data_IF_652440153292
#
_entry.id   IF_652440153292
#
_cell.length_a   1.000
_cell.length_b   1.000
_cell.length_c   1.000
_cell.angle_alpha   90.00
_cell.angle_beta   90.00
_cell.angle_gamma   90.00
#
_symmetry.space_group_name_H-M   'P 1'
#
loop_
_entity.id
_entity.type
_entity.pdbx_description
1 polymer ?
#
# COMPACT_ATOMS: atom_id res chain seq x y z
N UNK A 1 26.84 -7.41 -46.48
CA UNK A 1 27.49 -6.13 -45.50
C UNK A 1 26.81 -4.39 -46.04
N UNK A 2 27.49 -4.38 -47.20
CA UNK A 2 27.31 -3.06 -47.68
C UNK A 2 26.13 -2.81 -47.82
N UNK A 3 25.44 -3.74 -48.71
CA UNK A 3 23.83 -3.11 -49.02
C UNK A 3 22.68 -3.46 -47.62
N UNK A 4 23.04 -3.70 -46.70
CA UNK A 4 22.37 -4.29 -45.35
C UNK A 4 22.72 -2.27 -44.15
N UNK A 5 23.91 -2.00 -44.50
CA UNK A 5 24.25 -0.86 -43.97
C UNK A 5 23.50 0.38 -45.02
N UNK A 6 23.25 0.14 -46.47
CA UNK A 6 23.07 1.13 -46.60
C UNK A 6 21.31 1.26 -46.74
N UNK A 7 20.93 0.31 -46.99
CA UNK A 7 19.25 -0.05 -46.00
C UNK A 7 18.67 0.67 -45.34
N UNK A 8 19.66 0.56 -43.77
CA UNK A 8 19.29 1.16 -43.06
C UNK A 8 19.51 2.64 -43.24
N UNK A 9 20.49 3.32 -43.69
CA UNK A 9 21.03 4.41 -43.57
C UNK A 9 19.81 5.19 -44.43
N UNK A 10 19.32 4.64 -45.67
CA UNK A 10 18.23 5.02 -46.32
C UNK A 10 16.68 5.01 -45.25
N UNK A 11 16.61 4.00 -44.60
CA UNK A 11 15.50 3.82 -43.72
C UNK A 11 15.66 4.95 -42.40
N UNK A 12 16.58 5.19 -41.62
CA UNK A 12 16.44 6.56 -41.15
C UNK A 12 16.86 7.77 -41.67
N UNK A 13 17.13 7.93 -43.12
CA UNK A 13 17.07 9.23 -43.45
C UNK A 13 16.25 9.33 -44.00
N UNK A 14 15.17 8.58 -44.50
CA UNK A 14 13.61 8.60 -45.05
C UNK A 14 12.75 9.14 -43.20
N UNK A 15 12.96 8.46 -42.23
CA UNK A 15 12.27 8.79 -41.21
C UNK A 15 12.39 9.51 -40.99
N UNK A 16 13.81 10.96 -40.99
CA UNK A 16 14.08 12.27 -40.57
C UNK A 16 13.61 13.03 -41.54
N UNK A 17 13.31 12.67 -42.89
CA UNK A 17 12.52 13.68 -44.13
C UNK A 17 10.95 12.93 -43.51
N UNK A 18 10.66 12.12 -43.03
CA UNK A 18 8.86 12.34 -43.01
C UNK A 18 8.57 12.82 -41.50
N UNK A 19 9.00 13.40 -40.43
CA UNK A 19 8.66 13.41 -38.92
C UNK A 19 8.93 15.23 -39.59
N UNK A 20 7.74 15.65 -39.45
CA UNK A 20 7.50 17.18 -39.71
C UNK A 20 7.92 17.66 -38.30
N UNK A 21 9.32 19.40 -38.45
CA UNK A 21 9.66 19.61 -37.45
C UNK A 21 9.12 20.02 -36.17
N UNK A 22 8.14 19.44 -36.22
CA UNK A 22 6.87 20.34 -35.47
C UNK A 22 7.22 19.19 -33.63
N UNK A 23 8.49 18.66 -33.31
CA UNK A 23 8.32 18.02 -32.30
C UNK A 23 8.01 18.43 -30.91
N UNK A 24 7.77 20.04 -30.83
CA UNK A 24 7.52 20.80 -30.07
C UNK A 24 5.98 20.08 -29.30
N UNK A 25 5.62 19.65 -30.01
CA UNK A 25 4.10 19.79 -29.86
C UNK A 25 3.52 18.05 -29.01
N UNK A 26 4.96 17.27 -29.13
CA UNK A 26 4.97 15.78 -28.46
C UNK A 26 5.33 16.18 -26.86
N UNK A 27 6.48 17.15 -26.88
CA UNK A 27 6.79 17.41 -25.32
C UNK A 27 6.21 19.07 -25.38
N UNK A 28 4.60 18.63 -25.21
CA UNK A 28 3.69 19.98 -24.41
C UNK A 28 3.96 19.16 -22.74
N UNK A 29 5.44 19.91 -22.14
CA UNK A 29 4.51 20.23 -21.01
C UNK A 29 4.03 20.77 -20.49
N UNK A 30 2.78 19.98 -20.43
CA UNK A 30 1.34 19.90 -19.56
C UNK A 30 1.69 20.17 -18.46
N UNK A 31 2.26 21.64 -17.92
CA UNK A 31 2.26 21.96 -16.81
C UNK A 31 0.74 21.91 -16.63
N UNK A 32 0.15 20.71 -16.08
CA UNK A 32 -1.12 21.06 -15.35
C UNK A 32 -1.43 22.25 -14.02
N UNK A 33 -1.70 23.54 -14.12
CA UNK A 33 -1.86 24.52 -13.51
C UNK A 33 -3.32 23.81 -13.32
N UNK A 34 -3.14 22.55 -11.97
CA UNK A 34 -3.62 22.66 -11.14
C UNK A 34 -4.44 23.63 -10.74
N UNK A 35 -5.40 24.16 -10.02
CA UNK A 35 -6.30 25.36 -9.02
C UNK A 35 -5.18 25.36 -7.61
N UNK A 36 -4.42 26.34 -7.21
CA UNK A 36 -3.94 26.50 -6.16
C UNK A 36 -4.76 25.65 -5.12
N UNK A 37 -3.37 24.92 -4.18
CA UNK A 37 -3.93 23.75 -3.71
C UNK A 37 -3.90 24.01 -1.83
N UNK A 38 -5.83 24.11 -1.74
CA UNK A 38 -6.76 24.66 -0.54
C UNK A 38 -5.63 24.32 0.69
N UNK A 39 -5.09 25.41 1.18
CA UNK A 39 -3.90 25.22 2.58
C UNK A 39 -5.61 25.06 3.82
N UNK A 40 -5.47 24.39 4.67
CA UNK A 40 -6.02 24.29 5.86
C UNK A 40 -5.53 24.31 6.88
N UNK A 41 -5.79 25.24 7.92
CA UNK A 41 -5.59 25.38 9.32
C UNK A 41 -6.04 23.74 10.12
N UNK A 42 -5.47 23.61 11.28
CA UNK A 42 -6.14 22.70 12.13
C UNK A 42 -7.69 23.12 13.25
N UNK A 43 -7.45 24.21 13.46
CA UNK A 43 -8.26 25.02 13.51
C UNK A 43 -9.45 25.44 12.57
N UNK A 44 -9.38 25.19 11.16
CA UNK A 44 -10.19 25.49 10.45
C UNK A 44 -10.58 24.09 9.99
N UNK A 45 -10.17 22.84 10.17
CA UNK A 45 -10.79 21.81 9.72
C UNK A 45 -11.51 20.90 10.71
N UNK A 46 -11.24 21.71 12.48
CA UNK A 46 -12.04 21.06 13.22
C UNK A 46 -13.38 21.95 13.11
N UNK A 47 -13.90 23.08 12.43
CA UNK A 47 -15.62 23.60 11.99
C UNK A 47 -16.18 23.02 11.20
N UNK A 48 -15.17 21.30 10.49
CA UNK A 48 -15.98 20.44 9.57
C UNK A 48 -16.13 19.20 10.18
N UNK A 49 -16.64 19.37 11.70
CA UNK A 49 -16.51 18.27 12.57
C UNK A 49 -18.24 17.49 12.15
N UNK A 50 -19.06 18.31 11.51
CA UNK A 50 -20.50 17.41 10.77
C UNK A 50 -21.47 17.71 11.50
N UNK A 51 -21.65 18.23 12.79
CA UNK A 51 -22.98 18.91 13.61
C UNK A 51 -23.59 19.58 13.29
N UNK A 52 -24.64 20.22 14.53
CA UNK A 52 -25.22 21.60 13.61
C UNK A 52 -24.40 22.79 13.52
N UNK A 53 -24.70 23.35 12.76
CA UNK A 53 -23.73 25.04 12.04
C UNK A 53 -22.59 24.58 11.84
N UNK A 54 -21.89 23.24 12.08
CA UNK A 54 -20.84 22.80 11.07
C UNK A 54 -21.13 23.23 9.38
N UNK A 55 -19.45 24.04 9.13
CA UNK A 55 -19.48 24.47 8.02
C UNK A 55 -18.94 23.37 6.59
N UNK A 56 -19.38 22.03 7.33
CA UNK A 56 -19.25 20.76 6.60
C UNK A 56 -19.05 19.12 7.26
N UNK A 57 -18.58 18.33 6.52
CA UNK A 57 -18.07 17.62 7.14
C UNK A 57 -16.57 17.00 6.48
N UNK A 58 -15.62 17.04 7.03
CA UNK A 58 -14.30 17.07 6.57
C UNK A 58 -13.69 15.42 7.06
N UNK A 59 -12.60 15.24 6.96
CA UNK A 59 -11.73 14.64 7.35
C UNK A 59 -10.12 14.57 6.66
N UNK A 60 -9.14 14.07 7.61
CA UNK A 60 -8.01 14.13 7.10
C UNK A 60 -7.09 13.07 7.35
N UNK A 61 -5.92 12.33 6.15
CA UNK A 61 -5.34 11.17 6.27
C UNK A 61 -3.71 12.06 5.66
N UNK A 62 -2.58 11.53 6.61
CA UNK A 62 -1.47 12.40 6.15
C UNK A 62 -1.11 13.38 5.71
N UNK A 63 -2.43 14.20 6.28
CA UNK A 63 -2.61 15.78 5.78
C UNK A 63 -3.25 15.75 4.90
N UNK A 64 -3.83 14.91 3.66
CA UNK A 64 -4.78 15.21 2.62
C UNK A 64 -5.81 15.51 3.44
N UNK A 65 -6.80 16.53 3.28
CA UNK A 65 -7.99 16.80 3.14
C UNK A 65 -9.35 16.20 2.35
N UNK A 66 -10.50 15.78 2.53
CA UNK A 66 -11.49 15.26 2.18
C UNK A 66 -12.56 15.41 2.55
N UNK A 67 -13.75 15.74 2.17
CA UNK A 67 -15.06 16.17 2.13
C UNK A 67 -15.23 14.70 2.18
N UNK A 68 -16.44 14.22 3.05
CA UNK A 68 -16.58 12.98 3.18
C UNK A 68 -18.20 13.23 3.71
N UNK A 69 -18.95 13.84 3.04
CA UNK A 69 -20.36 14.30 2.94
C UNK A 69 -20.82 12.92 2.50
N UNK A 70 -20.40 12.48 1.38
CA UNK A 70 -20.96 11.12 0.69
C UNK A 70 -21.09 10.12 1.46
N UNK A 71 -20.20 10.16 2.76
CA UNK A 71 -20.41 8.81 3.72
C UNK A 71 -20.60 9.71 5.51
N UNK A 72 -22.08 10.08 4.87
CA UNK A 72 -22.33 11.22 6.20
C UNK A 72 -23.09 10.02 7.47
N UNK A 73 -23.48 8.75 6.70
CA UNK A 73 -24.20 7.84 7.56
C UNK A 73 -22.92 7.08 8.34
N UNK A 74 -21.99 7.43 8.35
CA UNK A 74 -20.53 6.67 9.12
C UNK A 74 -19.71 8.17 9.70
N UNK A 75 -19.60 9.23 9.05
CA UNK A 75 -18.60 10.21 9.52
C UNK A 75 -19.76 11.15 10.11
N UNK A 76 -21.06 11.25 9.93
CA UNK A 76 -21.69 12.66 10.34
C UNK A 76 -21.85 12.54 11.92
N UNK A 77 -23.16 13.08 12.63
CA UNK A 77 -23.52 13.16 13.70
C UNK A 77 -24.18 11.70 14.01
N UNK A 78 -23.85 10.98 14.91
CA UNK A 78 -24.15 9.58 15.87
C UNK A 78 -23.80 8.32 14.83
N UNK A 79 -22.71 8.90 13.70
CA UNK A 79 -22.00 7.24 12.90
C UNK A 79 -21.01 7.16 13.40
N UNK A 80 -20.51 5.79 13.36
CA UNK A 80 -19.35 5.13 14.03
C UNK A 80 -18.34 5.95 14.21
N UNK A 81 -17.60 6.62 12.83
CA UNK A 81 -16.57 6.91 12.44
C UNK A 81 -16.64 8.44 12.84
N UNK A 82 -17.52 8.86 13.81
CA UNK A 82 -17.85 10.61 14.18
C UNK A 82 -16.51 11.25 14.40
N UNK A 83 -16.01 10.59 15.46
CA UNK A 83 -14.94 10.73 16.26
C UNK A 83 -13.78 11.58 15.16
N UNK A 84 -13.25 10.94 14.18
CA UNK A 84 -12.80 11.51 12.61
C UNK A 84 -12.33 12.45 12.10
N UNK A 85 -14.45 13.03 12.30
CA UNK A 85 -14.36 14.38 11.56
C UNK A 85 -13.94 15.34 12.11
N UNK A 86 -13.46 16.29 11.24
CA UNK A 86 -12.42 17.72 11.78
C UNK A 86 -11.40 17.22 12.27
N UNK A 87 -10.77 16.28 12.00
CA UNK A 87 -9.42 15.94 12.83
C UNK A 87 -8.61 15.09 11.15
N UNK A 88 -7.55 15.35 11.57
CA UNK A 88 -6.31 14.43 10.87
C UNK A 88 -6.49 13.30 12.17
N UNK A 89 -6.89 11.85 11.14
CA UNK A 89 -7.00 10.34 11.88
C UNK A 89 -5.90 9.65 11.63
N UNK A 90 -4.70 9.85 10.71
CA UNK A 90 -3.59 9.18 10.64
C UNK A 90 -3.50 7.69 10.57
N UNK A 91 -3.35 7.96 12.25
CA UNK A 91 -3.07 6.94 12.78
C UNK A 91 -3.79 5.98 13.29
N UNK A 92 -5.51 6.72 14.04
CA UNK A 92 -6.23 5.42 13.98
C UNK A 92 -6.71 4.71 12.34
N UNK A 93 -6.27 4.89 11.81
CA UNK A 93 -6.84 4.28 10.02
C UNK A 93 -5.57 2.77 10.24
N UNK A 94 -4.91 3.00 10.90
CA UNK A 94 -4.27 1.51 10.94
C UNK A 94 -4.43 0.94 12.45
N UNK A 95 -4.34 1.90 13.43
CA UNK A 95 -4.69 1.06 14.70
C UNK A 95 -5.97 0.57 15.05
N UNK A 96 -7.12 1.37 14.47
CA UNK A 96 -8.41 0.96 15.22
C UNK A 96 -8.64 1.73 16.46
N UNK A 97 -7.52 2.62 17.00
CA UNK A 97 -7.81 3.29 18.24
C UNK A 97 -8.44 4.69 18.09
N UNK A 98 -9.74 4.76 18.29
CA UNK A 98 -10.38 6.00 18.39
C UNK A 98 -10.25 6.60 19.90
N UNK A 99 -9.72 6.21 21.13
CA UNK A 99 -9.51 6.91 21.95
C UNK A 99 -8.39 8.34 21.64
N UNK A 100 -8.83 9.61 22.46
CA UNK A 100 -7.82 10.92 22.14
C UNK A 100 -6.22 10.38 21.65
N UNK A 101 -6.08 9.38 22.34
CA UNK A 101 -4.35 9.11 21.74
C UNK A 101 -4.58 8.18 20.65
N UNK A 102 -5.47 8.29 20.35
CA UNK A 102 -5.30 7.60 18.75
C UNK A 102 -5.74 8.01 17.45
N UNK A 103 -6.13 9.14 17.75
CA UNK A 103 -7.20 10.30 17.26
C UNK A 103 -6.14 11.46 16.75
N UNK A 104 -4.93 10.75 16.38
CA UNK A 104 -3.41 11.98 15.86
C UNK A 104 -3.09 11.86 14.14
N UNK A 105 -2.41 12.76 13.65
CA UNK A 105 -1.55 12.74 12.96
C UNK A 105 0.09 11.89 13.07
N UNK A 106 0.12 11.51 14.15
CA UNK A 106 1.50 11.33 14.48
C UNK A 106 1.76 9.55 14.35
N UNK A 107 1.77 9.34 13.15
CA UNK A 107 2.11 7.97 12.45
C UNK A 107 4.10 7.89 12.78
N UNK A 108 4.75 8.36 13.61
CA UNK A 108 5.84 7.64 13.93
C UNK A 108 6.59 5.97 14.30
N UNK A 109 4.76 5.69 15.32
CA UNK A 109 4.91 4.39 15.51
C UNK A 109 4.56 3.46 14.52
N UNK A 110 4.37 3.94 13.92
CA UNK A 110 3.59 2.90 11.81
C UNK A 110 5.00 1.77 11.91
N UNK A 111 5.09 0.54 11.53
CA UNK A 111 6.26 -0.19 10.60
C UNK A 111 6.23 0.11 9.28
N UNK A 112 7.38 -0.06 8.54
CA UNK A 112 7.22 0.11 7.20
C UNK A 112 5.74 -0.97 6.59
N UNK A 113 5.70 -1.53 7.02
CA UNK A 113 4.20 -2.17 5.86
C UNK A 113 3.06 -1.80 6.49
N UNK A 114 2.78 -0.98 7.65
CA UNK A 114 1.28 -0.45 7.99
C UNK A 114 1.39 0.80 7.53
N UNK A 115 2.35 1.44 6.96
CA UNK A 115 2.33 2.62 6.44
C UNK A 115 2.06 2.44 4.82
N UNK A 116 2.34 1.00 4.53
CA UNK A 116 1.82 0.76 2.88
C UNK A 116 0.30 0.84 3.11
N UNK A 117 -0.18 0.13 4.04
CA UNK A 117 -1.74 -0.23 4.39
C UNK A 117 -2.22 1.50 4.71
N UNK A 118 -1.39 2.22 5.40
CA UNK A 118 -1.72 3.78 5.45
C UNK A 118 -2.31 4.46 4.27
N UNK A 119 -1.35 4.09 3.31
CA UNK A 119 -1.02 4.79 2.16
C UNK A 119 -2.28 4.10 0.99
N UNK A 120 -2.75 2.51 1.27
CA UNK A 120 -3.43 1.81 0.92
C UNK A 120 -5.24 2.87 1.17
N UNK A 121 -5.19 3.17 2.72
CA UNK A 121 -6.52 3.75 2.78
C UNK A 121 -6.60 5.25 2.24
N UNK A 122 -5.03 6.03 2.37
CA UNK A 122 -5.31 7.15 0.97
C UNK A 122 -5.34 7.17 0.08
N UNK A 123 -5.71 6.39 -0.50
CA UNK A 123 -5.65 6.05 -2.24
C UNK A 123 -6.96 5.30 -2.12
N UNK A 124 -7.28 4.79 -1.35
CA UNK A 124 -9.14 4.71 -1.20
C UNK A 124 -9.61 5.93 -1.21
N UNK A 125 -9.30 6.65 -0.38
CA UNK A 125 -10.15 8.25 -0.21
C UNK A 125 -9.76 9.09 -1.51
N UNK A 126 -8.45 8.93 -1.55
CA UNK A 126 -8.24 9.83 -3.19
C UNK A 126 -9.29 9.43 -4.59
N UNK A 127 -9.78 7.82 -4.14
CA UNK A 127 -10.86 7.11 -5.77
C UNK A 127 -11.84 8.13 -5.06
N UNK A 128 -12.58 8.09 -3.76
CA UNK A 128 -14.04 7.95 -3.45
C UNK A 128 -14.34 9.08 -2.77
N UNK A 129 -13.53 10.29 -2.63
CA UNK A 129 -14.09 11.46 -1.98
C UNK A 129 -13.48 12.52 -2.69
N UNK A 130 -13.94 13.79 -2.52
CA UNK A 130 -13.39 14.89 -3.24
C UNK A 130 -12.44 15.49 -1.82
N UNK A 131 -10.81 15.26 -2.87
CA UNK A 131 -9.96 15.63 -2.15
C UNK A 131 -10.20 17.70 -2.23
N UNK A 132 -9.95 18.25 -1.36
CA UNK A 132 -10.52 19.56 -0.87
C UNK A 132 -9.08 20.51 -0.56
N UNK A 133 -8.00 19.67 0.04
CA UNK A 133 -7.09 20.38 0.30
C UNK A 133 -5.74 19.82 0.55
N UNK A 134 -4.94 20.45 1.43
CA UNK A 134 -3.77 20.25 2.82
C UNK A 134 -3.92 20.21 3.31
N UNK A 135 -3.86 19.79 4.99
CA UNK A 135 -3.73 20.45 5.99
C UNK A 135 -2.05 20.66 6.60
N UNK A 136 -1.95 22.33 6.81
CA UNK A 136 -0.78 22.98 7.38
C UNK A 136 -0.71 22.08 8.98
N UNK A 137 0.82 21.27 9.18
CA UNK A 137 0.59 20.94 10.56
C UNK A 137 1.88 20.10 9.98
N UNK A 138 1.77 18.30 10.34
CA UNK A 138 3.17 17.54 10.44
C UNK A 138 3.37 17.22 9.10
N UNK A 139 2.46 17.43 8.06
CA UNK A 139 3.27 16.49 7.11
C UNK A 139 3.62 17.86 6.13
N UNK A 140 2.32 18.81 6.05
CA UNK A 140 3.01 20.44 5.26
C UNK A 140 2.77 21.50 5.86
N UNK A 141 3.54 21.76 5.46
CA UNK A 141 3.65 23.76 5.91
C UNK A 141 2.68 24.57 5.39
N UNK A 142 3.42 25.78 5.78
CA UNK A 142 2.14 27.20 5.55
C UNK A 142 2.28 27.33 4.31
N UNK A 143 3.19 26.75 3.70
CA UNK A 143 3.22 26.94 1.57
C UNK A 143 2.74 25.84 1.29
N UNK A 144 2.85 24.98 1.53
CA UNK A 144 2.00 23.32 0.81
C UNK A 144 3.11 22.50 0.71
N UNK A 145 4.22 22.69 1.31
CA UNK A 145 5.42 22.12 0.55
C UNK A 145 5.49 20.87 1.95
N UNK A 146 5.90 19.61 1.23
CA UNK A 146 6.35 18.45 2.02
C UNK A 146 7.24 18.73 3.34
N UNK A 147 7.16 18.39 4.48
CA UNK A 147 7.75 18.49 5.58
C UNK A 147 8.79 17.31 5.54
N UNK A 148 9.60 17.36 6.55
CA UNK A 148 10.29 16.27 6.98
C UNK A 148 10.03 15.11 7.07
N UNK A 149 8.82 15.47 8.24
CA UNK A 149 8.20 13.86 8.52
C UNK A 149 7.27 13.37 7.95
N UNK A 150 6.74 13.76 6.91
CA UNK A 150 6.07 13.64 5.25
C UNK A 150 7.44 12.37 4.39
N UNK A 151 8.42 13.30 4.37
CA UNK A 151 9.66 12.92 3.99
C UNK A 151 10.09 11.56 4.27
N UNK A 152 9.85 11.58 5.75
CA UNK A 152 10.23 9.73 6.43
C UNK A 152 9.30 9.10 6.47
N UNK A 153 8.23 9.57 6.39
CA UNK A 153 6.84 8.41 5.99
C UNK A 153 7.07 7.82 4.65
N UNK A 154 7.42 8.87 3.47
CA UNK A 154 7.22 8.43 2.25
C UNK A 154 8.98 7.53 1.84
N UNK A 155 9.78 7.53 2.98
CA UNK A 155 11.25 6.49 3.03
C UNK A 155 10.72 4.87 3.38
N UNK A 156 9.85 5.36 4.37
CA UNK A 156 9.03 4.35 5.17
C UNK A 156 8.03 3.47 4.17
N UNK A 157 7.39 4.15 3.34
CA UNK A 157 6.77 3.31 2.01
C UNK A 157 7.18 2.65 1.20
N UNK A 158 8.64 3.34 1.12
CA UNK A 158 9.21 2.96 0.23
C UNK A 158 10.09 1.40 0.29
N UNK A 159 9.94 1.60 1.76
CA UNK A 159 11.08 0.81 2.43
C UNK A 159 9.75 -0.94 2.80
N UNK A 160 8.50 -0.34 2.92
CA UNK A 160 7.17 -1.59 3.27
C UNK A 160 6.62 -2.12 1.25
N UNK A 161 6.90 -1.04 1.00
CA UNK A 161 6.87 -1.52 -0.74
C UNK A 161 8.09 -3.14 -1.13
N UNK A 162 8.92 -2.49 -0.92
CA UNK A 162 10.21 -3.65 -0.83
C UNK A 162 10.19 -4.70 -0.41
N UNK A 163 9.86 -4.51 0.80
CA UNK A 163 9.55 -5.90 1.88
C UNK A 163 8.48 -6.58 1.53
N UNK A 164 7.51 -5.93 1.02
CA UNK A 164 6.17 -6.75 0.37
C UNK A 164 6.80 -6.97 -1.38
N UNK A 165 7.49 -6.75 -1.63
CA UNK A 165 7.72 -7.37 -3.13
C UNK A 165 8.70 -8.53 -2.97
N UNK A 166 9.55 -8.75 -1.86
CA UNK A 166 10.94 -9.46 -1.37
C UNK A 166 9.72 -10.84 -0.79
N UNK A 167 8.72 -10.44 0.11
CA UNK A 167 7.83 -11.33 1.09
C UNK A 167 6.78 -11.98 -0.03
N UNK A 168 6.66 -11.69 -1.56
CA UNK A 168 5.88 -12.13 -2.57
C UNK A 168 6.90 -12.98 -3.43
N UNK A 169 8.06 -12.23 -4.14
CA UNK A 169 8.94 -13.36 -3.91
C UNK A 169 9.19 -14.13 -3.79
N UNK A 170 9.29 -14.30 -2.27
CA UNK A 170 9.52 -15.62 -1.43
C UNK A 170 8.23 -16.29 -1.54
N UNK A 171 7.00 -16.11 -1.75
CA UNK A 171 5.95 -16.66 -1.69
C UNK A 171 5.47 -17.34 -3.09
N UNK A 172 6.10 -16.76 -3.82
CA UNK A 172 6.13 -17.02 -5.55
C UNK A 172 7.04 -18.52 -5.64
N UNK A 173 8.31 -17.96 -5.15
CA UNK A 173 9.19 -19.25 -5.02
C UNK A 173 9.08 -20.26 -4.15
N UNK A 174 8.24 -20.34 -3.21
CA UNK A 174 8.47 -21.30 -2.02
C UNK A 174 6.73 -20.98 -1.77
N UNK A 175 5.67 -21.49 -2.60
CA UNK A 175 4.15 -21.36 -2.69
C UNK A 175 3.63 -22.57 -1.32
N UNK A 176 2.53 -22.49 -0.61
CA UNK A 176 2.47 -23.21 0.10
C UNK A 176 1.81 -24.49 0.07
N UNK A 177 2.19 -25.41 0.57
CA UNK A 177 2.26 -27.00 0.59
C UNK A 177 0.72 -27.40 0.67
N UNK A 178 -0.33 -28.06 -0.23
CA UNK A 178 -1.35 -28.82 0.44
C UNK A 178 -1.05 -30.22 1.33
N UNK A 179 -1.83 -29.81 2.50
CA UNK A 179 -1.81 -31.30 3.57
C UNK A 179 -3.34 -31.34 3.60
N UNK A 180 -3.53 -32.88 3.94
CA UNK A 180 -4.74 -33.30 3.87
C UNK A 180 -4.18 -34.30 5.37
N UNK A 181 -5.16 -34.19 6.44
CA UNK A 181 -4.96 -35.41 7.58
C UNK A 181 -6.38 -35.64 7.74
N UNK A 182 -5.96 -37.75 7.56
CA UNK A 182 -7.45 -38.20 8.03
C UNK A 182 -7.20 -39.17 8.77
N UNK A 183 -7.69 -39.35 9.95
CA UNK A 183 -7.70 -40.80 11.30
C UNK A 183 -7.53 -42.05 9.88
N UNK A 184 -7.93 -42.18 8.93
CA UNK A 184 -7.67 -43.13 8.56
C UNK A 184 -6.70 -43.89 7.33
N UNK A 185 -6.04 -42.33 7.24
CA UNK A 185 -5.06 -42.42 5.55
C UNK A 185 -3.78 -42.00 6.31
N UNK A 186 -4.24 -41.19 7.47
CA UNK A 186 -2.52 -40.22 8.05
C UNK A 186 -2.73 -38.74 7.46
N UNK A 187 -1.49 -38.38 7.31
CA UNK A 187 -1.20 -37.14 6.42
C UNK A 187 -0.86 -37.47 5.15
N UNK A 188 -1.33 -36.68 4.33
CA UNK A 188 -0.93 -36.51 2.84
C UNK A 188 -0.53 -34.73 2.71
N UNK A 189 0.29 -34.57 1.58
CA UNK A 189 0.85 -33.84 1.03
C UNK A 189 0.57 -33.56 -0.51
N UNK A 190 0.60 -32.92 -1.83
CA UNK A 190 0.22 -32.61 -2.94
C UNK A 190 0.63 -31.18 -3.32
N UNK A 191 1.13 -30.90 -4.86
CA UNK A 191 0.96 -29.88 -5.20
C UNK A 191 -0.08 -29.84 -5.97
N UNK A 192 -0.85 -28.81 -6.53
CA UNK A 192 -1.93 -28.73 -7.51
C UNK A 192 -1.63 -28.51 -9.28
N UNK A 193 -1.83 -28.91 -9.77
CA UNK A 193 -1.41 -29.14 -10.79
C UNK A 193 -1.56 -28.01 -11.74
N UNK A 194 -2.06 -26.76 -11.12
CA UNK A 194 -2.29 -25.10 -11.87
C UNK A 194 -1.11 -24.54 -11.38
N UNK A 195 -0.23 -24.52 -12.14
CA UNK A 195 1.14 -23.48 -12.24
C UNK A 195 1.97 -23.77 -12.62
N UNK A 196 2.43 -23.27 -14.39
CA UNK A 196 3.21 -23.94 -15.35
C UNK A 196 4.66 -23.53 -14.92
N UNK A 197 5.01 -22.93 -13.66
CA UNK A 197 6.44 -21.94 -13.74
C UNK A 197 6.94 -22.61 -12.97
N UNK A 198 6.92 -23.44 -11.97
CA UNK A 198 7.88 -23.82 -10.66
C UNK A 198 7.87 -25.49 -10.50
N UNK A 199 7.71 -26.05 -11.18
CA UNK A 199 7.93 -27.61 -11.01
C UNK A 199 9.44 -28.38 -10.31
N UNK A 200 10.37 -27.27 -10.66
CA UNK A 200 11.41 -27.35 -10.33
C UNK A 200 11.87 -27.31 -8.43
N UNK A 201 11.00 -26.15 -7.65
CA UNK A 201 11.44 -25.57 -6.32
C UNK A 201 9.92 -26.65 -5.29
N UNK A 202 9.08 -27.25 -5.95
CA UNK A 202 8.17 -28.20 -5.19
C UNK A 202 8.86 -29.85 -4.63
N UNK A 203 10.35 -29.72 -4.90
CA UNK A 203 11.00 -30.56 -4.75
C UNK A 203 11.91 -30.84 -3.52
N UNK A 204 12.32 -29.65 -3.33
CA UNK A 204 13.12 -28.89 -1.88
C UNK A 204 12.52 -28.83 -0.87
N UNK A 205 11.15 -28.47 -0.69
CA UNK A 205 10.21 -28.33 0.27
C UNK A 205 10.08 -30.08 1.30
N UNK A 206 9.61 -31.00 0.09
CA UNK A 206 9.29 -32.39 0.10
C UNK A 206 10.73 -32.60 1.03
N UNK A 207 12.02 -32.19 0.40
CA UNK A 207 13.06 -32.71 1.49
C UNK A 207 13.17 -32.29 2.85
N UNK A 208 12.70 -30.96 3.19
CA UNK A 208 12.97 -29.86 4.53
C UNK A 208 11.74 -30.65 5.46
N UNK A 209 10.15 -30.67 4.27
CA UNK A 209 8.98 -31.25 5.23
C UNK A 209 9.35 -32.90 6.23
N UNK A 210 10.09 -33.51 4.99
CA UNK A 210 10.73 -35.28 5.77
C UNK A 210 11.48 -35.12 6.65
N UNK A 211 12.43 -34.05 6.88
CA UNK A 211 13.55 -34.25 7.59
C UNK A 211 12.49 -33.37 9.39
N UNK A 212 12.12 -32.11 9.34
CA UNK A 212 11.48 -32.04 10.01
C UNK A 212 10.19 -33.07 10.98
N UNK A 213 9.61 -33.52 10.09
CA UNK A 213 8.77 -34.19 10.90
C UNK A 213 9.07 -35.42 10.92
N UNK A 214 10.68 -35.76 10.77
CA UNK A 214 11.13 -37.06 10.93
C UNK A 214 11.97 -36.95 12.65
N UNK A 215 12.29 -35.20 12.73
CA UNK A 215 12.61 -35.12 14.19
C UNK A 215 11.90 -35.20 15.41
N UNK A 216 10.57 -34.45 15.19
CA UNK A 216 9.26 -34.41 15.91
C UNK A 216 8.90 -36.04 16.02
N UNK A 217 9.17 -37.02 14.97
CA UNK A 217 8.82 -38.55 15.33
C UNK A 217 9.63 -39.22 16.41
N UNK A 218 10.30 -38.56 16.28
CA UNK A 218 12.22 -39.23 17.00
C UNK A 218 11.54 -38.82 18.48
N UNK A 219 11.48 -37.71 18.37
CA UNK A 219 11.70 -36.72 20.12
C UNK A 219 10.16 -37.77 20.65
N UNK A 220 9.01 -37.95 19.73
CA UNK A 220 8.23 -38.46 20.56
C UNK A 220 7.83 -40.31 20.71
N UNK A 221 9.19 -40.49 19.78
CA UNK A 221 9.02 -42.36 20.44
C UNK A 221 10.26 -42.78 21.68
N UNK A 222 11.25 -41.63 21.53
CA UNK A 222 12.08 -41.35 22.58
C UNK A 222 11.67 -41.44 24.25
N UNK A 223 10.60 -40.55 24.12
CA UNK A 223 9.81 -39.92 25.97
C UNK A 223 9.12 -41.39 25.92
N UNK A 224 8.58 -42.25 25.25
CA UNK A 224 7.74 -43.47 25.12
C UNK A 224 8.76 -44.67 25.89
N UNK A 225 10.16 -44.47 25.82
CA UNK A 225 10.59 -45.76 26.11
C UNK A 225 11.56 -45.65 27.54
N UNK A 226 11.52 -43.99 28.20
CA UNK A 226 12.13 -43.64 29.39
C UNK A 226 10.86 -43.91 30.99
N UNK A 227 9.71 -44.05 30.40
CA UNK A 227 8.72 -44.54 31.14
C UNK A 227 8.22 -46.04 31.43
N UNK A 228 8.93 -47.03 31.16
CA UNK A 228 8.45 -48.45 31.24
C UNK A 228 9.28 -48.79 32.49
#
# INVERSE_FOLDING_TARGET
MLSYVVVALLSVSLAVLLIPPDWSAMFGTESSQGSPVRLLSRSELALHGGEQGSMGLYLAILGHVFDVHKGEKHYGPGGAYHFMAGKDASLAFITGDFTESGLTDDVSSLSPLEVVALYDWLAFYQRDYQHVGVLIGRFYNEAGAPTEALLRVQASLAEGKKLQAQSEAERIRFPSCNSEWTAASGGRFWCSTKRYVVLSQCCIILLMCNTAFLTLVGERSAHKETQG
#
